data_IF_095229265339
#
_entry.id   IF_095229265339
#
_cell.length_a   1.000
_cell.length_b   1.000
_cell.length_c   1.000
_cell.angle_alpha   90.00
_cell.angle_beta   90.00
_cell.angle_gamma   90.00
#
_symmetry.space_group_name_H-M   'P 1'
#
loop_
_entity.id
_entity.type
_entity.pdbx_description
1 polymer ?
#
# COMPACT_ATOMS: atom_id res chain seq x y z
N UNK A 1 12.19 -14.39 -21.71
CA UNK A 1 12.46 -15.14 -20.24
C UNK A 1 13.47 -14.17 -18.86
N UNK A 2 14.16 -13.04 -19.72
CA UNK A 2 14.54 -12.58 -18.39
C UNK A 2 13.56 -11.57 -17.81
N UNK A 3 12.63 -10.90 -17.87
CA UNK A 3 11.65 -10.71 -17.36
C UNK A 3 10.67 -11.18 -16.26
N UNK A 4 10.90 -12.67 -16.50
CA UNK A 4 10.37 -13.57 -15.38
C UNK A 4 11.40 -14.16 -14.60
N UNK A 5 12.42 -13.90 -14.83
CA UNK A 5 13.73 -14.51 -13.51
C UNK A 5 13.69 -13.14 -12.53
N UNK A 6 13.78 -12.16 -13.42
CA UNK A 6 13.41 -10.78 -12.31
C UNK A 6 12.26 -10.88 -11.60
N UNK A 7 11.58 -11.47 -11.67
CA UNK A 7 10.20 -11.69 -11.05
C UNK A 7 10.75 -12.95 -9.85
N UNK A 8 11.49 -13.93 -10.14
CA UNK A 8 11.06 -15.02 -8.81
C UNK A 8 11.61 -14.53 -7.70
N UNK A 9 12.83 -13.36 -7.54
CA UNK A 9 13.14 -12.94 -6.11
C UNK A 9 12.35 -12.23 -5.55
N UNK A 10 11.18 -11.75 -6.40
CA UNK A 10 10.34 -10.21 -6.43
C UNK A 10 9.33 -10.86 -5.63
N UNK A 11 8.61 -9.61 -4.55
CA UNK A 11 7.29 -10.06 -4.19
C UNK A 11 6.37 -9.23 -4.71
N UNK A 12 5.54 -9.41 -4.92
CA UNK A 12 4.25 -8.44 -5.59
C UNK A 12 3.32 -8.88 -4.91
N UNK A 13 2.40 -8.19 -3.86
CA UNK A 13 1.69 -7.82 -3.05
C UNK A 13 0.83 -6.75 -2.95
N UNK A 14 -0.34 -6.93 -2.69
CA UNK A 14 -1.48 -5.67 -2.39
C UNK A 14 -2.70 -6.05 -1.63
N UNK A 15 -3.06 -4.95 -0.95
CA UNK A 15 -4.99 -5.24 0.01
C UNK A 15 -5.66 -4.14 -1.10
N UNK A 16 -6.76 -4.54 -1.12
CA UNK A 16 -8.01 -3.76 -1.41
C UNK A 16 -9.17 -3.95 -0.45
N UNK A 17 -9.39 -2.11 -0.27
CA UNK A 17 -10.49 -2.42 0.42
C UNK A 17 -11.80 -1.51 -0.66
N UNK A 18 -13.07 -2.14 -0.10
CA UNK A 18 -13.98 -1.75 -0.55
C UNK A 18 -15.51 -1.47 0.15
N UNK A 19 -15.49 0.24 0.04
CA UNK A 19 -16.93 0.40 0.48
C UNK A 19 -18.21 -0.07 -0.15
N UNK A 20 -19.37 -0.50 0.80
CA UNK A 20 -20.40 -0.36 0.26
C UNK A 20 -21.65 0.35 1.12
N UNK A 21 -22.49 0.91 0.42
CA UNK A 21 -23.52 1.41 1.17
C UNK A 21 -25.10 1.24 0.90
N UNK A 22 -25.88 1.04 1.21
CA UNK A 22 -27.37 0.91 1.31
C UNK A 22 -28.24 2.33 2.00
N UNK A 23 -28.01 2.83 2.74
CA UNK A 23 -28.36 4.10 3.45
C UNK A 23 -28.25 5.16 2.43
N UNK A 24 -29.23 5.82 1.85
CA UNK A 24 -29.22 7.68 2.27
C UNK A 24 -29.52 7.86 3.44
N UNK A 25 -28.78 8.72 3.95
CA UNK A 25 -28.65 9.55 4.93
C UNK A 25 -29.52 11.19 5.02
N UNK A 26 -30.74 11.60 5.25
CA UNK A 26 -31.55 12.49 5.35
C UNK A 26 -31.07 13.62 4.23
N UNK A 27 -31.66 13.68 3.13
CA UNK A 27 -33.49 14.46 2.88
C UNK A 27 -33.22 15.52 2.84
N UNK A 28 -32.46 16.36 3.02
CA UNK A 28 -32.56 18.15 3.10
C UNK A 28 -31.38 18.68 1.94
N UNK A 29 -30.28 18.17 1.69
CA UNK A 29 -28.83 18.30 0.97
C UNK A 29 -29.42 18.08 -0.53
N UNK A 30 -28.97 18.72 -1.38
CA UNK A 30 -29.08 18.98 -3.09
C UNK A 30 -28.01 17.43 -3.67
N UNK A 31 -27.56 16.66 -2.59
CA UNK A 31 -26.63 15.74 -2.79
C UNK A 31 -27.02 14.06 -2.85
N UNK A 32 -27.68 14.23 -3.76
CA UNK A 32 -27.77 12.09 -4.33
C UNK A 32 -26.69 11.87 -3.91
N UNK A 33 -26.56 11.21 -2.65
CA UNK A 33 -25.08 10.05 -2.11
C UNK A 33 -25.77 8.52 -2.82
N UNK A 34 -25.32 8.04 -3.89
CA UNK A 34 -25.65 6.91 -4.56
C UNK A 34 -25.22 5.99 -4.03
N UNK A 35 -26.81 5.11 -3.39
CA UNK A 35 -25.88 3.50 -3.22
C UNK A 35 -25.59 2.76 -4.13
N UNK A 36 -24.35 2.37 -3.54
CA UNK A 36 -23.04 1.91 -4.68
C UNK A 36 -21.82 1.52 -3.88
N UNK A 37 -21.17 0.58 -4.54
CA UNK A 37 -19.90 -0.49 -4.51
C UNK A 37 -18.77 0.27 -4.87
N UNK A 38 -17.80 0.93 -4.14
CA UNK A 38 -16.42 1.29 -4.44
C UNK A 38 -15.35 0.90 -4.07
N UNK A 39 -14.05 0.68 -5.17
CA UNK A 39 -12.78 0.34 -4.58
C UNK A 39 -12.34 1.95 -3.32
N UNK A 40 -12.38 1.59 -2.25
CA UNK A 40 -12.13 3.05 -1.22
C UNK A 40 -10.48 2.83 -0.64
N UNK A 41 -10.16 1.49 -0.72
CA UNK A 41 -8.30 1.71 -0.78
C UNK A 41 -8.18 0.51 -1.31
N UNK A 42 -6.30 1.01 -2.31
CA UNK A 42 -5.29 -0.06 -2.62
C UNK A 42 -4.24 0.02 -2.19
N UNK A 43 -3.64 -0.72 -1.49
CA UNK A 43 -1.61 -0.67 -1.48
C UNK A 43 -1.62 -1.53 -2.42
N UNK A 44 -0.77 -1.22 -2.89
CA UNK A 44 0.28 -1.97 -3.93
C UNK A 44 1.55 -1.81 -3.32
N UNK A 45 1.94 -2.72 -2.77
CA UNK A 45 3.42 -3.31 -2.56
C UNK A 45 4.45 -3.93 -3.77
N UNK A 46 5.42 -3.95 -3.93
CA UNK A 46 6.72 -4.39 -4.19
C UNK A 46 7.86 -4.67 -3.24
N UNK A 47 8.09 -5.59 -3.15
CA UNK A 47 9.71 -5.74 -2.24
C UNK A 47 10.35 -6.54 -2.77
N UNK A 48 11.95 -6.49 -2.88
CA UNK A 48 12.96 -7.22 -4.08
C UNK A 48 14.29 -7.50 -2.71
N UNK A 49 14.72 -8.82 -2.57
CA UNK A 49 15.56 -8.66 -1.81
C UNK A 49 16.47 -9.06 -3.27
N UNK A 50 17.53 -7.90 -3.02
CA UNK A 50 18.91 -8.14 -3.78
C UNK A 50 19.91 -9.02 -3.73
N UNK A 51 20.24 -9.22 -2.15
CA UNK A 51 21.10 -9.69 -1.53
C UNK A 51 20.68 -10.51 -0.77
N UNK A 52 21.06 -11.37 0.31
CA UNK A 52 20.64 -12.19 1.54
C UNK A 52 21.00 -10.44 2.89
N UNK A 53 21.73 -9.40 2.57
CA UNK A 53 22.10 -8.43 3.36
C UNK A 53 20.92 -7.17 2.85
N UNK A 54 20.90 -7.25 1.87
CA UNK A 54 20.07 -6.45 0.84
C UNK A 54 18.42 -6.11 0.10
N UNK A 55 17.95 -5.46 0.66
CA UNK A 55 16.50 -5.25 -0.02
C UNK A 55 16.14 -4.01 -0.26
N UNK A 56 14.85 -4.01 -1.33
CA UNK A 56 14.27 -2.99 -1.72
C UNK A 56 13.04 -2.88 -1.11
N UNK A 57 11.88 -2.29 -0.65
CA UNK A 57 10.53 -1.96 -0.61
C UNK A 57 10.10 -0.40 -0.81
N UNK A 58 9.06 -0.98 -2.42
CA UNK A 58 8.52 0.15 -2.83
C UNK A 58 6.78 -0.17 -2.14
N UNK A 59 5.98 0.80 -2.04
CA UNK A 59 4.46 0.66 -1.75
C UNK A 59 3.75 1.87 -2.27
N UNK A 60 3.14 1.65 -3.05
CA UNK A 60 1.84 2.72 -3.36
C UNK A 60 0.60 2.70 -2.35
N UNK A 61 -0.11 3.49 -2.47
CA UNK A 61 -1.64 4.02 -1.56
C UNK A 61 -2.38 4.85 -2.75
N UNK A 62 -3.70 3.90 -3.12
CA UNK A 62 -4.62 4.67 -3.69
C UNK A 62 -5.87 4.75 -3.41
N UNK A 63 -6.38 6.27 -3.51
CA UNK A 63 -7.68 6.18 -2.77
C UNK A 63 -8.53 7.20 -3.46
N UNK A 64 -9.85 7.22 -3.33
CA UNK A 64 -10.76 8.21 -4.20
C UNK A 64 -10.84 9.39 -2.39
N UNK A 65 -11.13 10.17 -3.02
CA UNK A 65 -12.14 11.14 -1.56
C UNK A 65 -12.97 12.18 -2.60
N UNK A 66 -13.43 12.02 -3.85
CA UNK A 66 -14.61 12.71 -4.25
C UNK A 66 -14.53 13.01 -5.03
N UNK A 67 -13.10 13.49 -5.99
CA UNK A 67 -13.24 13.82 -7.29
C UNK A 67 -12.63 13.00 -8.44
N UNK A 68 -11.34 12.08 -7.72
CA UNK A 68 -10.66 11.06 -8.76
C UNK A 68 -9.52 10.25 -8.14
N UNK A 69 -9.21 9.05 -8.37
CA UNK A 69 -8.11 8.11 -7.53
C UNK A 69 -6.93 8.87 -8.27
N UNK A 70 -6.63 9.17 -6.50
CA UNK A 70 -5.26 9.26 -6.60
C UNK A 70 -4.11 8.65 -6.03
N UNK A 71 -3.06 8.83 -6.04
CA UNK A 71 -1.97 7.62 -5.81
C UNK A 71 -0.72 8.48 -5.20
N UNK A 72 -0.20 7.64 -3.88
CA UNK A 72 0.66 8.50 -3.43
C UNK A 72 1.80 7.12 -3.29
N UNK A 73 3.51 7.38 -2.96
CA UNK A 73 4.08 7.11 -2.12
C UNK A 73 3.97 6.70 -0.92
N UNK A 74 3.90 5.44 -0.19
CA UNK A 74 3.51 5.20 1.61
C UNK A 74 4.77 4.91 1.46
N UNK A 75 5.87 4.04 1.23
CA UNK A 75 7.41 3.39 1.40
C UNK A 75 7.84 3.10 0.21
N UNK A 76 9.13 3.64 0.36
CA UNK A 76 10.17 3.66 -0.62
C UNK A 76 11.30 3.58 0.22
N UNK A 77 11.99 2.05 0.38
CA UNK A 77 13.12 2.65 1.13
C UNK A 77 13.63 1.13 0.69
N UNK A 78 15.46 1.48 1.24
CA UNK A 78 16.31 0.41 1.06
C UNK A 78 16.89 0.11 2.45
N UNK A 79 16.75 -1.28 2.62
CA UNK A 79 17.31 -1.57 3.69
C UNK A 79 18.70 -2.81 3.77
N UNK A 80 19.75 -2.53 4.74
CA UNK A 80 21.07 -2.91 4.75
C UNK A 80 21.26 -3.84 5.86
N UNK A 81 20.86 -4.63 6.31
CA UNK A 81 21.36 -5.74 7.26
C UNK A 81 22.85 -5.43 7.37
N UNK A 82 23.66 -5.25 8.70
CA UNK A 82 25.11 -5.71 9.38
C UNK A 82 24.68 -6.76 10.48
N UNK A 83 25.93 -7.13 10.96
CA UNK A 83 26.01 -8.23 12.13
C UNK A 83 25.79 -8.20 13.01
N UNK A 84 24.95 -9.12 13.43
CA UNK A 84 24.40 -8.65 15.02
C UNK A 84 22.74 -7.82 15.04
N UNK A 85 22.17 -8.79 14.30
CA UNK A 85 20.72 -8.26 13.59
C UNK A 85 20.26 -7.10 13.30
N UNK A 86 21.34 -5.87 13.34
CA UNK A 86 21.29 -4.42 13.33
C UNK A 86 20.81 -4.33 12.14
N UNK A 87 20.41 -3.58 11.70
CA UNK A 87 19.43 -2.88 10.28
C UNK A 87 19.77 -1.30 9.68
N UNK A 88 20.12 -0.88 8.75
CA UNK A 88 19.87 0.51 8.70
C UNK A 88 19.21 0.65 7.01
N UNK A 89 17.96 1.63 6.95
CA UNK A 89 17.06 1.97 6.71
C UNK A 89 17.25 3.37 5.77
N UNK A 90 17.20 3.11 4.40
CA UNK A 90 17.29 4.83 3.63
C UNK A 90 16.32 5.25 3.19
N UNK A 91 15.84 6.27 2.99
CA UNK A 91 14.53 6.47 2.38
C UNK A 91 12.71 6.55 3.15
N UNK A 92 12.18 6.08 2.36
CA UNK A 92 10.70 6.53 3.15
C UNK A 92 10.47 5.75 3.45
N UNK A 93 10.22 5.49 5.21
CA UNK A 93 9.41 4.58 5.77
C UNK A 93 8.53 4.43 6.61
N UNK A 94 7.11 3.69 6.03
CA UNK A 94 6.18 3.91 6.88
C UNK A 94 6.28 3.66 8.28
N UNK A 95 5.38 4.64 9.29
CA UNK A 95 5.98 4.53 10.87
C UNK A 95 4.59 3.48 11.56
N UNK A 96 5.23 2.29 11.45
CA UNK A 96 4.62 1.22 11.79
C UNK A 96 4.45 1.19 13.43
N UNK A 97 3.41 2.64 13.57
CA UNK A 97 3.86 2.66 15.25
C UNK A 97 2.46 1.86 15.94
N UNK A 98 1.50 0.93 15.33
CA UNK A 98 0.68 -0.06 16.33
C UNK A 98 0.23 -1.26 14.69
N UNK A 99 1.05 -1.97 15.33
CA UNK A 99 1.06 -3.37 14.72
C UNK A 99 -0.89 -4.03 14.95
N UNK A 100 -1.30 -3.63 16.28
CA UNK A 100 -3.45 -3.55 16.05
C UNK A 100 -4.04 -3.16 14.72
N UNK A 101 -3.82 -2.24 14.22
CA UNK A 101 -4.43 -1.06 13.28
C UNK A 101 -3.57 -1.12 11.73
N UNK A 102 -2.90 -2.07 11.63
CA UNK A 102 -1.87 -2.16 10.24
C UNK A 102 -1.71 -4.13 9.74
N UNK A 103 -2.97 -4.79 10.15
CA UNK A 103 -2.47 -6.03 9.45
C UNK A 103 -2.24 -5.88 7.67
N UNK A 104 -0.99 -6.12 7.56
CA UNK A 104 -0.74 -6.43 6.41
C UNK A 104 -1.00 -7.46 5.82
#
# INVERSE_FOLDING_TARGET
MIFSMMLAESKISGVSYFGYSIYNIDTEAENDKFRGFELDRVYFTYKKKISDNTSFKFQADMQNKGQAYYMFIKNAKFDIKFAGNSKLTIGMQGMNMFNIAEKT
#
